data_IF_332615679633
#
_entry.id   IF_332615679633
#
_cell.length_a   1.000
_cell.length_b   1.000
_cell.length_c   1.000
_cell.angle_alpha   90.00
_cell.angle_beta   90.00
_cell.angle_gamma   90.00
#
_symmetry.space_group_name_H-M   'P 1'
#
loop_
_entity.id
_entity.type
_entity.pdbx_description
1 polymer ?
#
# COMPACT_ATOMS: atom_id res chain seq x y z
N UNK A 1 -2.69 9.13 -2.79
CA UNK A 1 -1.55 8.13 -2.12
C UNK A 1 -0.08 9.09 -2.55
N UNK A 2 0.00 9.84 -3.53
CA UNK A 2 1.17 10.08 -4.45
C UNK A 2 1.68 11.29 -3.06
N UNK A 3 0.74 11.87 -3.53
CA UNK A 3 1.19 13.47 -2.15
C UNK A 3 1.47 12.90 -1.05
N UNK A 4 1.08 12.15 -0.41
CA UNK A 4 1.49 11.31 0.86
C UNK A 4 3.11 11.11 0.89
N UNK A 5 3.12 10.14 -0.73
CA UNK A 5 4.09 9.12 -0.41
C UNK A 5 5.81 10.00 -0.67
N UNK A 6 5.48 11.29 -1.44
CA UNK A 6 6.31 12.28 -1.94
C UNK A 6 6.49 13.39 -0.56
N UNK A 7 5.67 13.51 0.39
CA UNK A 7 5.56 14.19 1.76
C UNK A 7 7.04 12.88 3.14
N UNK A 8 7.05 11.97 2.38
CA UNK A 8 7.31 11.35 3.11
C UNK A 8 8.80 10.87 2.80
N UNK A 9 9.16 11.73 1.94
CA UNK A 9 10.70 10.96 1.46
C UNK A 9 11.62 11.87 2.49
N UNK A 10 12.97 11.32 2.74
CA UNK A 10 13.64 10.34 2.18
C UNK A 10 12.85 8.83 2.33
N UNK A 11 11.96 8.36 3.26
CA UNK A 11 11.37 7.58 3.83
C UNK A 11 10.48 6.56 2.64
N UNK A 12 9.94 5.46 2.91
CA UNK A 12 9.00 4.76 2.18
C UNK A 12 7.65 5.66 3.02
N UNK A 13 6.52 6.25 1.95
CA UNK A 13 5.82 6.30 2.30
C UNK A 13 4.75 5.09 2.46
N UNK A 14 3.71 4.92 3.17
CA UNK A 14 2.90 3.67 3.10
C UNK A 14 1.25 4.69 4.33
N UNK A 15 0.48 3.05 3.95
CA UNK A 15 -1.25 3.71 4.09
C UNK A 15 -1.83 1.93 4.06
N UNK A 16 -3.07 2.55 4.24
CA UNK A 16 -4.40 1.57 3.90
C UNK A 16 -5.15 1.61 3.22
N UNK A 17 -5.52 0.64 2.42
CA UNK A 17 -6.89 1.11 1.37
C UNK A 17 -8.39 0.07 2.34
N UNK A 18 -9.26 0.98 2.07
CA UNK A 18 -10.42 0.37 2.56
C UNK A 18 -11.39 0.08 1.63
N UNK A 19 -11.99 -0.51 1.55
CA UNK A 19 -13.24 -0.55 0.15
C UNK A 19 -13.75 -2.19 0.46
N UNK A 20 -14.82 -2.30 -0.63
CA UNK A 20 -15.66 -3.59 -1.02
C UNK A 20 -15.11 -5.26 -0.87
N UNK A 21 -15.82 -5.67 -1.14
CA UNK A 21 -15.63 -7.11 -1.45
C UNK A 21 -15.16 -7.31 -3.24
N UNK A 22 -15.33 -6.58 -4.36
CA UNK A 22 -14.99 -6.32 -5.30
C UNK A 22 -13.91 -5.22 -5.62
N UNK A 23 -13.26 -4.68 -4.52
CA UNK A 23 -12.13 -4.20 -5.01
C UNK A 23 -12.08 -2.91 -5.17
N UNK A 24 -13.37 -1.87 -4.91
CA UNK A 24 -13.65 -0.41 -5.01
C UNK A 24 -13.58 0.21 -4.29
N UNK A 25 -12.49 0.55 -3.77
CA UNK A 25 -11.72 1.35 -2.85
C UNK A 25 -12.57 2.60 -2.43
N UNK A 26 -12.97 2.64 -1.20
CA UNK A 26 -14.03 3.52 -0.90
C UNK A 26 -12.97 4.93 -0.13
N UNK A 27 -11.84 4.65 0.57
CA UNK A 27 -11.10 5.78 1.24
C UNK A 27 -9.60 5.08 1.78
N UNK A 28 -8.84 6.30 1.37
CA UNK A 28 -6.99 5.77 1.56
C UNK A 28 -6.95 6.56 2.62
N UNK A 29 -6.01 5.77 3.73
CA UNK A 29 -5.80 6.00 4.64
C UNK A 29 -4.53 5.96 4.89
N UNK A 30 -3.73 6.97 4.90
CA UNK A 30 -2.04 7.31 4.94
C UNK A 30 -2.05 6.86 6.56
N UNK A 31 -0.77 6.05 6.54
CA UNK A 31 -0.34 5.88 8.02
C UNK A 31 1.22 6.53 7.94
N UNK A 32 1.56 6.33 9.57
CA UNK A 32 2.84 6.36 9.89
C UNK A 32 4.07 5.13 9.28
N UNK A 33 4.99 5.25 8.51
CA UNK A 33 6.05 4.54 8.50
C UNK A 33 6.90 3.67 9.48
N UNK A 34 6.42 3.00 10.41
CA UNK A 34 7.18 2.49 11.59
C UNK A 34 8.61 1.96 11.59
N UNK A 35 8.82 1.72 10.60
CA UNK A 35 10.13 1.04 9.83
C UNK A 35 11.07 2.68 9.99
N UNK A 36 10.18 3.90 9.46
CA UNK A 36 11.05 4.78 9.01
C UNK A 36 11.95 5.03 8.37
N UNK A 37 11.99 4.06 6.92
CA UNK A 37 13.46 4.09 6.28
C UNK A 37 12.82 4.30 5.08
N UNK A 38 14.07 4.28 4.13
CA UNK A 38 13.86 4.70 2.59
C UNK A 38 13.84 3.47 1.82
N UNK A 39 13.76 2.36 2.34
CA UNK A 39 14.23 0.73 1.93
C UNK A 39 12.81 0.04 2.06
N UNK A 40 12.30 0.05 3.43
CA UNK A 40 11.37 -0.78 3.70
C UNK A 40 9.98 0.55 4.24
N UNK A 41 9.44 -0.02 4.67
CA UNK A 41 7.67 -0.18 5.43
C UNK A 41 7.71 -0.91 6.24
N UNK A 42 7.13 -0.05 7.59
CA UNK A 42 6.22 -0.74 8.20
C UNK A 42 4.98 -0.15 8.95
N UNK A 43 3.61 -0.91 8.83
CA UNK A 43 2.32 -0.58 9.42
C UNK A 43 2.37 -0.17 11.00
N UNK A 44 1.84 0.68 11.18
CA UNK A 44 1.97 1.08 12.73
C UNK A 44 0.53 0.27 13.26
N UNK A 45 0.79 -0.81 14.22
CA UNK A 45 -0.02 -1.50 14.38
C UNK A 45 -1.33 -1.08 15.23
N UNK A 46 -1.67 0.34 15.76
CA UNK A 46 -2.22 1.15 16.25
C UNK A 46 -3.37 1.79 15.25
N UNK A 47 -2.37 1.96 14.02
CA UNK A 47 -3.03 2.76 12.90
C UNK A 47 -3.91 1.87 12.53
N UNK A 48 -3.40 0.83 12.28
CA UNK A 48 -3.84 -0.36 11.23
C UNK A 48 -5.07 -0.97 12.37
N UNK A 49 -4.67 -0.90 13.31
CA UNK A 49 -6.16 -1.53 14.43
C UNK A 49 -7.36 -0.38 14.42
N UNK A 50 -7.48 0.66 14.06
CA UNK A 50 -7.95 1.96 14.15
C UNK A 50 -9.03 2.05 12.81
N UNK A 51 -8.02 1.87 11.82
CA UNK A 51 -8.59 1.64 10.67
C UNK A 51 -9.68 0.22 9.99
N UNK A 52 -8.90 -0.68 10.88
CA UNK A 52 -9.51 -2.08 10.29
C UNK A 52 -11.32 -1.77 11.13
N UNK A 53 -11.03 -0.93 12.39
CA UNK A 53 -12.27 -1.27 12.90
C UNK A 53 -13.13 -0.25 12.72
N UNK A 54 -12.61 0.86 11.83
CA UNK A 54 -13.72 2.35 11.62
C UNK A 54 -14.53 1.31 10.01
N UNK A 55 -13.46 0.64 9.32
CA UNK A 55 -14.26 -0.10 8.20
C UNK A 55 -15.23 -1.14 8.58
N UNK A 56 -14.91 -1.52 9.48
CA UNK A 56 -15.68 -2.90 10.36
C UNK A 56 -17.21 -2.39 10.55
N UNK A 57 -17.38 -0.73 11.34
CA UNK A 57 -18.32 -0.05 11.63
C UNK A 57 -18.93 0.38 10.44
N UNK A 58 -18.25 0.69 9.39
CA UNK A 58 -18.80 1.45 7.89
C UNK A 58 -19.59 0.34 7.19
N UNK A 59 -19.17 -1.42 6.91
CA UNK A 59 -19.61 -2.32 6.43
C UNK A 59 -18.44 -2.60 5.55
N UNK A 60 -17.37 -2.05 5.52
CA UNK A 60 -16.31 -2.36 4.82
C UNK A 60 -15.09 -3.09 5.53
N UNK A 61 -14.03 -2.77 4.30
CA UNK A 61 -12.98 -3.63 5.05
C UNK A 61 -11.12 -2.98 4.62
N UNK A 62 -10.31 -3.56 5.38
CA UNK A 62 -9.00 -2.90 4.42
C UNK A 62 -9.27 -4.24 3.67
N UNK A 63 -8.91 -3.60 2.50
CA UNK A 63 -8.12 -4.51 1.09
C UNK A 63 -7.46 -4.33 0.49
N UNK A 64 -6.29 -3.73 0.88
CA UNK A 64 -5.00 -3.74 0.72
C UNK A 64 -4.22 -2.24 1.45
N UNK A 65 -3.20 -1.96 1.11
CA UNK A 65 -1.86 -1.63 1.51
C UNK A 65 -1.20 -0.40 0.26
N UNK A 66 -0.57 -0.12 0.05
CA UNK A 66 0.19 1.46 -0.51
C UNK A 66 1.23 1.75 0.06
N UNK A 67 2.44 1.51 -1.08
CA UNK A 67 3.79 2.61 -0.36
C UNK A 67 4.83 2.69 -1.33
N UNK A 68 5.23 3.56 -0.98
CA UNK A 68 6.67 3.81 -2.55
C UNK A 68 7.78 3.26 -2.07
N UNK A 69 8.30 3.55 -3.50
CA UNK A 69 9.61 2.88 -3.49
C UNK A 69 10.57 4.53 -3.66
N UNK A 70 11.44 4.84 -3.22
CA UNK A 70 12.01 5.99 -3.49
C UNK A 70 12.90 6.08 -4.56
N UNK A 71 13.32 4.54 -4.69
CA UNK A 71 14.88 4.66 -5.78
C UNK A 71 14.94 3.92 -6.58
N UNK A 72 13.95 2.81 -6.47
CA UNK A 72 13.68 1.84 -7.50
C UNK A 72 12.31 1.64 -8.52
N UNK A 73 11.80 0.98 -8.92
CA UNK A 73 11.38 0.41 -9.69
C UNK A 73 9.73 0.09 -8.73
N UNK A 74 8.48 0.82 -9.26
CA UNK A 74 7.87 0.31 -8.49
C UNK A 74 7.24 -1.23 -8.92
N UNK A 75 7.65 -1.97 -8.50
CA UNK A 75 7.77 -3.63 -8.41
C UNK A 75 8.28 -3.87 -6.97
N UNK A 76 7.54 -5.15 -6.80
CA UNK A 76 7.33 -5.52 -5.16
C UNK A 76 8.91 -6.30 -5.09
N UNK A 77 9.38 -5.94 -4.10
CA UNK A 77 10.80 -6.37 -3.62
C UNK A 77 10.71 -7.78 -3.07
N UNK A 78 11.94 -8.45 -2.96
CA UNK A 78 11.79 -9.59 -1.79
C UNK A 78 11.48 -9.54 -0.55
N UNK A 79 11.66 -8.32 0.25
CA UNK A 79 11.26 -7.87 1.90
C UNK A 79 9.72 -7.82 1.23
N UNK A 80 9.29 -6.65 -0.05
CA UNK A 80 7.97 -6.75 0.39
C UNK A 80 6.83 -8.40 -0.12
N UNK A 81 7.65 -9.37 -0.49
CA UNK A 81 7.37 -10.12 -0.92
C UNK A 81 7.14 -10.97 0.25
N UNK A 82 8.34 -11.39 1.18
CA UNK A 82 8.15 -11.98 2.10
C UNK A 82 7.33 -11.85 3.51
N UNK A 83 6.66 -10.46 3.37
CA UNK A 83 6.71 -9.68 4.27
C UNK A 83 4.34 -9.21 3.79
N UNK A 84 4.06 -9.95 2.79
CA UNK A 84 2.77 -9.83 2.19
C UNK A 84 1.72 -10.14 3.07
N UNK A 85 1.61 -9.46 4.02
CA UNK A 85 0.61 -10.33 5.05
C UNK A 85 -0.41 -11.36 4.98
N UNK A 86 -1.40 -10.60 3.42
CA UNK A 86 -2.81 -11.37 3.02
C UNK A 86 -2.57 -11.35 1.68
N UNK A 87 -3.02 -13.06 1.02
CA UNK A 87 -3.18 -12.97 -0.08
C UNK A 87 -4.43 -12.38 -0.81
N UNK A 88 -5.34 -11.95 -0.01
CA UNK A 88 -6.70 -11.03 -0.59
C UNK A 88 -6.53 -9.61 -0.68
N UNK A 89 -5.56 -9.47 -0.58
CA UNK A 89 -5.22 -8.04 -0.50
C UNK A 89 -4.43 -7.12 -1.67
N UNK A 90 -4.87 -6.36 -2.48
CA UNK A 90 -4.07 -5.72 -3.01
C UNK A 90 -2.98 -4.61 -2.72
N UNK A 91 -1.82 -4.75 -3.61
CA UNK A 91 -0.46 -4.14 -2.87
C UNK A 91 -0.30 -3.31 -4.10
N UNK A 92 -0.61 -1.91 -3.68
CA UNK A 92 0.01 -0.67 -4.74
C UNK A 92 0.86 -0.28 -4.38
N UNK A 93 1.40 0.28 -4.84
CA UNK A 93 3.18 0.57 -5.24
C UNK A 93 3.22 2.15 -6.32
N UNK A 94 3.98 3.16 -5.37
CA UNK A 94 4.06 3.98 -5.77
C UNK A 94 5.29 4.59 -6.39
N UNK A 95 5.49 4.79 -7.31
CA UNK A 95 7.26 4.53 -7.71
C UNK A 95 7.70 6.56 -7.93
N UNK A 96 8.23 6.34 -6.91
CA UNK A 96 8.80 8.03 -7.39
C UNK A 96 10.57 8.11 -7.61
N UNK A 97 11.05 7.25 -8.17
CA UNK A 97 12.30 7.09 -8.57
C UNK A 97 12.50 8.11 -9.81
N UNK A 98 11.85 8.00 -10.85
CA UNK A 98 11.37 9.44 -12.09
C UNK A 98 10.69 10.53 -11.55
N UNK A 99 11.03 11.86 -12.75
CA UNK A 99 10.28 13.20 -12.55
C UNK A 99 8.45 12.72 -12.33
N UNK A 100 8.11 11.58 -12.95
CA UNK A 100 6.48 11.91 -12.99
C UNK A 100 6.68 10.06 -12.20
N UNK A 101 5.50 10.52 -10.59
CA UNK A 101 5.19 9.86 -10.18
C UNK A 101 4.32 8.50 -10.71
N UNK A 102 4.26 7.05 -10.63
CA UNK A 102 4.11 6.12 -11.49
C UNK A 102 3.18 5.17 -10.39
N UNK A 103 1.97 4.16 -10.51
CA UNK A 103 1.45 3.77 -9.81
C UNK A 103 0.86 2.80 -9.90
N UNK A 104 0.84 1.74 -9.60
CA UNK A 104 0.69 -0.05 -10.27
C UNK A 104 0.02 -0.78 -9.19
N UNK A 105 -0.62 -2.15 -9.32
CA UNK A 105 -1.61 -2.56 -8.27
C UNK A 105 -1.01 -3.94 -8.46
N UNK A 106 -0.69 -5.17 -7.31
CA UNK A 106 -0.34 -6.25 -6.94
C UNK A 106 -0.89 -7.08 -6.58
N UNK A 107 -1.17 -8.45 -6.69
CA UNK A 107 -1.50 -9.39 -6.00
C UNK A 107 -0.30 -10.17 -5.72
N UNK A 108 -0.27 -10.69 -4.38
CA UNK A 108 1.30 -11.71 -3.76
C UNK A 108 -0.01 -12.73 -3.17
N UNK A 109 0.49 -13.92 -3.89
CA UNK A 109 -0.05 -15.04 -3.89
C UNK A 109 0.75 -16.17 -3.81
N UNK A 110 1.44 -17.33 -2.44
CA UNK A 110 2.39 -17.87 -1.67
C UNK A 110 3.75 -17.42 -2.62
N UNK A 111 4.05 -16.56 -2.68
CA UNK A 111 5.40 -15.75 -3.13
C UNK A 111 5.52 -15.47 -4.66
N UNK A 112 4.20 -15.21 -5.23
CA UNK A 112 4.21 -14.93 -6.74
C UNK A 112 3.43 -14.18 -6.53
N UNK A 113 3.33 -12.59 -7.81
CA UNK A 113 3.52 -11.73 -8.15
C UNK A 113 2.51 -11.25 -8.93
N UNK A 114 1.23 -11.12 -9.35
CA UNK A 114 0.51 -11.05 -10.24
C UNK A 114 0.41 -9.38 -10.23
N UNK A 115 0.47 -8.38 -11.72
CA UNK A 115 0.08 -7.21 -11.77
C UNK A 115 -1.58 -7.06 -12.26
N UNK A 116 -1.72 -6.31 -11.65
CA UNK A 116 -3.38 -6.33 -11.61
C UNK A 116 -3.87 -4.68 -12.54
N UNK A 117 -4.83 -4.72 -13.21
CA UNK A 117 -5.30 -3.37 -13.74
C UNK A 117 -5.55 -2.94 -12.55
N UNK A 118 -5.54 -1.22 -12.57
CA UNK A 118 -5.43 -0.16 -11.62
C UNK A 118 -6.46 0.85 -12.08
N UNK A 119 -7.98 1.20 -12.21
CA UNK A 119 -9.13 1.88 -12.75
C UNK A 119 -9.03 3.66 -11.50
N UNK A 120 -8.67 4.69 -12.31
CA UNK A 120 -8.91 5.65 -11.56
C UNK A 120 -10.05 6.57 -11.92
N UNK A 121 -11.17 6.95 -11.57
CA UNK A 121 -11.97 7.26 -11.67
C UNK A 121 -12.10 8.90 -11.73
#
# INVERSE_FOLDING_TARGET
MVAHCIACVPEEGCGLLVGDENGVVASVHPTRNAAASAQIYALDPREHLRIDRNAEDAGLAVIGVFHSHTHTDPWPSPTDVAQAPDPGWHYVLVGLRHEVASTRSYRIIDGNIFEEAMVVD
#
